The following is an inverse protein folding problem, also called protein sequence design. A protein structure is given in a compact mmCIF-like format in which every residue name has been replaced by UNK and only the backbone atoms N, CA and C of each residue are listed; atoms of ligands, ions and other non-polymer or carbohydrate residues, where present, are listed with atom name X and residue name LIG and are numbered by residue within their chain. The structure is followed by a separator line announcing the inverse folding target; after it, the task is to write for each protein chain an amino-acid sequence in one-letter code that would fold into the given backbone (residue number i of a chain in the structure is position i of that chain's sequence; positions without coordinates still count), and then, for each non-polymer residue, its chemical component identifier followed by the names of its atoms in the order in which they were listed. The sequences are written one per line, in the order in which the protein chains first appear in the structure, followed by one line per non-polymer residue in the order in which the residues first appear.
data_IF_554063490903
#
_entry.id   IF_554063490903
#
_cell.length_a   1.000
_cell.length_b   1.000
_cell.length_c   1.000
_cell.angle_alpha   90.00
_cell.angle_beta   90.00
_cell.angle_gamma   90.00
#
_symmetry.space_group_name_H-M   'P 1'
#
loop_
_entity.id
_entity.type
_entity.pdbx_description
1 polymer ?
#
# COMPACT_ATOMS: atom_id res chain seq x y z
N UNK A 1 10.62 25.60 -19.60
CA UNK A 1 10.69 23.91 -19.54
C UNK A 1 9.77 23.37 -19.27
N UNK A 2 9.34 22.08 -19.79
CA UNK A 2 8.44 21.27 -19.56
C UNK A 2 8.74 20.43 -18.30
N UNK A 3 9.54 20.35 -17.50
CA UNK A 3 10.05 18.94 -16.52
C UNK A 3 11.72 19.54 -16.60
N UNK A 4 11.75 19.80 -15.30
CA UNK A 4 13.42 20.49 -14.87
C UNK A 4 13.24 19.08 -13.50
N UNK A 5 15.08 18.74 -13.25
CA UNK A 5 15.25 17.76 -12.57
C UNK A 5 15.99 18.12 -11.54
N UNK A 6 15.52 18.80 -10.47
CA UNK A 6 15.93 19.43 -9.43
C UNK A 6 17.24 18.74 -8.43
N UNK A 7 17.04 16.97 -8.08
CA UNK A 7 17.72 16.45 -7.48
C UNK A 7 17.77 15.23 -7.57
N UNK A 8 18.70 14.41 -7.59
CA UNK A 8 18.78 12.82 -7.07
C UNK A 8 18.50 12.29 -5.84
N UNK A 9 17.06 11.68 -5.62
CA UNK A 9 16.84 11.10 -4.40
C UNK A 9 17.86 9.54 -4.42
N UNK A 10 17.93 9.21 -3.08
CA UNK A 10 18.37 7.78 -2.36
C UNK A 10 17.73 7.15 -3.40
N UNK A 11 18.37 5.93 -3.91
CA UNK A 11 17.36 4.90 -4.28
C UNK A 11 17.13 3.88 -2.92
N UNK A 12 16.02 2.95 -3.05
CA UNK A 12 15.70 2.25 -2.19
C UNK A 12 16.15 1.65 -1.28
N UNK A 13 17.48 0.69 -1.48
CA UNK A 13 18.21 0.02 -1.08
C UNK A 13 19.01 1.15 0.23
N UNK A 14 19.79 2.87 -0.41
CA UNK A 14 20.01 2.79 0.73
C UNK A 14 19.52 3.55 1.53
N UNK A 15 17.79 3.89 1.12
CA UNK A 15 16.70 4.11 2.43
C UNK A 15 16.89 3.05 3.88
N UNK A 16 16.60 1.88 2.91
CA UNK A 16 16.55 0.66 3.53
C UNK A 16 17.32 0.42 4.67
N UNK A 17 18.60 0.76 4.43
CA UNK A 17 20.10 0.48 5.12
C UNK A 17 19.94 1.62 6.24
N UNK A 18 19.69 2.84 5.47
CA UNK A 18 19.68 3.81 6.43
C UNK A 18 18.58 3.50 7.99
N UNK A 19 17.34 3.07 7.50
CA UNK A 19 15.93 2.58 8.20
C UNK A 19 15.51 1.07 8.14
N UNK A 20 16.48 0.43 9.07
CA UNK A 20 16.04 -0.64 8.57
C UNK A 20 15.24 -1.78 9.50
N UNK A 21 14.69 -2.73 8.52
CA UNK A 21 13.77 -3.18 9.80
C UNK A 21 14.56 -5.02 10.30
N UNK A 22 14.17 -4.88 11.30
CA UNK A 22 15.04 -5.35 12.65
C UNK A 22 14.92 -7.24 11.98
N UNK A 23 15.71 -7.95 12.35
CA UNK A 23 16.00 -9.09 11.58
C UNK A 23 15.19 -10.02 12.24
N UNK A 24 14.58 -9.76 14.03
CA UNK A 24 13.58 -10.61 14.46
C UNK A 24 12.24 -9.96 14.11
N UNK A 25 12.32 -8.93 13.79
CA UNK A 25 10.68 -8.04 12.72
C UNK A 25 10.43 -8.61 11.70
N UNK A 26 11.78 -9.08 10.92
CA UNK A 26 11.90 -9.24 9.28
C UNK A 26 10.99 -10.89 9.47
N UNK A 27 11.89 -11.78 10.37
CA UNK A 27 11.12 -13.37 10.60
C UNK A 27 9.76 -13.10 11.12
N UNK A 28 9.42 -12.27 12.22
CA UNK A 28 7.78 -12.20 12.75
C UNK A 28 6.79 -11.62 11.02
N UNK A 29 7.44 -10.74 10.36
CA UNK A 29 6.88 -10.55 9.26
C UNK A 29 6.67 -11.50 8.13
N UNK A 30 7.34 -12.47 7.65
CA UNK A 30 7.72 -13.34 6.74
C UNK A 30 6.57 -14.49 7.48
N UNK A 31 6.22 -14.61 8.73
CA UNK A 31 5.64 -15.32 9.31
C UNK A 31 4.13 -15.15 9.27
N UNK A 32 3.60 -13.83 9.14
CA UNK A 32 2.74 -13.25 9.01
C UNK A 32 1.94 -12.91 7.48
N UNK A 33 2.66 -12.47 6.72
CA UNK A 33 2.96 -12.36 5.71
C UNK A 33 2.22 -14.28 5.05
N UNK A 34 2.90 -15.15 5.61
CA UNK A 34 1.96 -16.50 5.12
C UNK A 34 1.35 -16.82 5.48
N UNK A 35 0.97 -16.00 6.86
CA UNK A 35 -0.53 -16.74 7.67
C UNK A 35 -2.14 -15.71 6.73
N UNK A 36 -1.03 -14.59 6.73
CA UNK A 36 -2.15 -13.72 5.77
C UNK A 36 -3.05 -14.08 4.15
N UNK A 37 -1.32 -15.07 3.43
CA UNK A 37 -1.36 -15.65 2.54
C UNK A 37 -2.82 -17.01 2.61
N UNK A 38 -2.87 -17.74 3.82
CA UNK A 38 -3.62 -18.74 3.54
C UNK A 38 -5.22 -18.23 3.65
N UNK A 39 -5.56 -17.16 4.26
CA UNK A 39 -6.98 -16.71 4.27
C UNK A 39 -7.17 -16.46 2.86
N UNK A 40 -6.40 -15.51 2.37
CA UNK A 40 -6.89 -15.65 0.51
C UNK A 40 -6.63 -16.82 -0.63
N UNK A 41 -5.90 -18.11 -0.20
CA UNK A 41 -5.75 -19.51 -0.56
C UNK A 41 -7.02 -19.96 -0.09
N UNK A 42 -7.74 -19.61 1.39
CA UNK A 42 -9.07 -20.35 1.90
C UNK A 42 -8.46 -21.26 2.82
N UNK A 43 -7.17 -22.07 3.24
CA UNK A 43 -6.80 -22.58 4.32
C UNK A 43 -7.04 -22.43 5.42
N UNK A 44 -7.04 -20.57 5.80
CA UNK A 44 -7.60 -20.24 7.05
C UNK A 44 -8.24 -19.51 6.41
N UNK A 45 -9.82 -19.89 7.68
CA UNK A 45 -11.35 -19.87 7.61
C UNK A 45 -11.56 -18.01 8.29
N UNK A 46 -10.41 -17.69 8.89
CA UNK A 46 -9.97 -16.13 9.62
C UNK A 46 -10.74 -14.99 7.76
N UNK A 47 -11.29 -13.88 8.32
CA UNK A 47 -11.03 -12.84 7.67
C UNK A 47 -9.98 -11.88 7.63
N UNK A 48 -9.91 -11.61 6.46
CA UNK A 48 -8.47 -10.33 6.63
C UNK A 48 -9.16 -9.00 6.73
N UNK A 49 -9.41 -8.08 7.95
CA UNK A 49 -10.00 -6.77 8.14
C UNK A 49 -8.51 -5.61 7.75
N UNK A 50 -8.49 -4.60 6.59
CA UNK A 50 -7.78 -3.70 6.33
C UNK A 50 -8.32 -2.25 6.89
N UNK A 51 -7.92 -2.06 8.21
CA UNK A 51 -8.34 -0.70 9.00
C UNK A 51 -7.64 -0.01 9.44
N UNK A 52 -8.15 1.25 9.38
CA UNK A 52 -7.08 2.40 9.59
C UNK A 52 -7.60 3.79 9.59
N UNK A 53 -6.53 5.17 9.56
CA UNK A 53 -7.26 6.54 9.28
C UNK A 53 -7.35 6.30 7.56
N UNK A 54 -7.90 7.17 7.00
CA UNK A 54 -8.66 8.03 6.08
C UNK A 54 -6.76 8.31 5.34
N UNK A 55 -6.02 8.91 6.26
CA UNK A 55 -4.31 9.44 5.93
C UNK A 55 -4.08 8.72 7.26
N UNK A 56 -2.47 8.83 7.08
CA UNK A 56 -1.65 9.21 7.69
C UNK A 56 -0.71 10.17 7.78
N UNK A 57 -1.32 11.15 8.45
CA UNK A 57 -0.56 12.37 8.30
C UNK A 57 0.50 13.03 9.37
N UNK A 58 -0.32 12.11 10.73
CA UNK A 58 0.34 13.01 11.63
C UNK A 58 0.78 11.72 12.26
N UNK A 59 1.84 11.45 12.94
CA UNK A 59 2.63 10.30 13.80
C UNK A 59 2.19 9.93 15.04
N UNK A 60 1.72 11.06 15.93
CA UNK A 60 1.26 10.63 17.44
C UNK A 60 -0.49 9.92 16.99
N UNK A 61 -1.30 11.10 16.17
CA UNK A 61 -2.36 10.63 16.34
C UNK A 61 -2.50 8.79 15.15
N UNK A 62 -1.65 8.36 14.62
CA UNK A 62 -1.38 7.40 14.01
C UNK A 62 -1.37 6.24 15.06
N UNK A 63 -0.17 6.63 15.93
CA UNK A 63 0.38 5.53 17.16
C UNK A 63 -1.12 5.26 18.06
N UNK A 64 -1.84 6.44 18.71
CA UNK A 64 -2.60 6.29 19.25
C UNK A 64 -3.91 5.68 18.90
N UNK A 65 -3.95 5.64 17.19
CA UNK A 65 -4.96 4.89 17.06
C UNK A 65 -4.32 3.46 16.90
N UNK A 66 -3.71 3.19 16.39
CA UNK A 66 -3.18 1.79 16.02
C UNK A 66 -2.50 0.84 17.34
N UNK A 67 -2.50 1.85 18.65
CA UNK A 67 -2.39 1.25 20.25
C UNK A 67 -3.46 1.09 20.37
N UNK A 68 -4.21 1.48 20.14
CA UNK A 68 -6.19 1.40 20.70
C UNK A 68 -6.48 -0.09 20.21
N UNK A 69 -5.74 -0.16 18.50
CA UNK A 69 -6.42 -1.63 17.85
C UNK A 69 -5.54 -2.79 17.93
N UNK A 70 -4.34 -2.37 18.60
CA UNK A 70 -3.36 -3.71 18.83
C UNK A 70 -4.25 -4.52 20.24
N UNK A 71 -4.83 -3.53 20.69
CA UNK A 71 -5.60 -4.73 21.92
C UNK A 71 -7.20 -5.11 21.60
N UNK A 72 -7.98 -4.48 20.55
CA UNK A 72 -9.04 -4.85 20.03
C UNK A 72 -8.60 -6.41 19.00
N UNK A 73 -7.59 -6.35 18.45
CA UNK A 73 -6.96 -7.04 17.86
C UNK A 73 -6.46 -8.31 18.41
N UNK A 74 -5.97 -8.48 20.07
CA UNK A 74 -6.23 -9.72 20.65
C UNK A 74 -7.45 -10.33 20.90
N UNK A 75 -8.19 -9.31 21.30
CA UNK A 75 -9.53 -10.05 21.60
C UNK A 75 -10.09 -10.58 19.96
N UNK A 76 -9.94 -9.89 19.26
CA UNK A 76 -10.54 -10.98 17.73
C UNK A 76 -9.38 -11.67 17.00
N UNK A 77 -8.52 -12.16 17.41
CA UNK A 77 -7.47 -12.89 16.73
C UNK A 77 -7.95 -14.41 16.47
N UNK A 78 -8.72 -14.95 17.02
CA UNK A 78 -9.27 -15.92 16.80
C UNK A 78 -10.47 -15.87 15.12
N UNK A 79 -10.92 -15.05 14.71
CA UNK A 79 -11.80 -14.91 13.69
C UNK A 79 -11.14 -13.97 12.59
N UNK A 80 -10.59 -12.97 13.01
CA UNK A 80 -9.54 -12.09 12.14
C UNK A 80 -8.50 -11.73 12.00
N UNK A 81 -7.70 -11.61 10.78
CA UNK A 81 -6.49 -10.72 10.89
C UNK A 81 -6.33 -9.18 10.40
N UNK A 82 -5.82 -8.52 11.52
CA UNK A 82 -5.76 -7.26 11.26
C UNK A 82 -4.57 -6.72 10.82
N UNK A 83 -4.83 -6.05 9.63
CA UNK A 83 -4.02 -5.54 9.00
C UNK A 83 -4.21 -4.07 9.07
N UNK A 84 -3.44 -3.15 9.55
CA UNK A 84 -3.28 -1.54 9.50
C UNK A 84 -3.20 -0.94 8.48
N UNK A 85 -4.23 -0.16 8.38
CA UNK A 85 -3.96 0.51 6.91
C UNK A 85 -3.48 1.73 7.74
N UNK A 86 -2.17 2.30 6.89
CA UNK A 86 -0.93 3.49 7.41
C UNK A 86 -1.03 4.27 5.82
N UNK A 87 -2.39 4.70 5.22
CA UNK A 87 -1.76 4.66 4.21
C UNK A 87 -1.11 6.52 4.12
N UNK A 88 -0.18 6.55 3.38
CA UNK A 88 0.89 7.86 3.74
C UNK A 88 1.19 8.66 1.89
N UNK A 89 -0.06 8.50 1.38
CA UNK A 89 0.04 9.02 0.02
C UNK A 89 -1.55 9.55 -0.02
N UNK A 90 -1.98 10.32 -0.46
CA UNK A 90 -3.27 10.78 -1.43
C UNK A 90 -3.42 11.44 -2.54
N UNK A 91 -4.01 10.32 -3.65
CA UNK A 91 -4.55 11.01 -4.77
C UNK A 91 -5.20 11.83 -4.81
N UNK A 92 -4.59 13.27 -5.75
CA UNK A 92 -5.36 14.62 -6.23
C UNK A 92 -5.62 15.11 -7.47
N UNK A 93 -7.00 15.26 -7.78
CA UNK A 93 -7.55 15.34 -9.46
C UNK A 93 -6.66 16.49 -9.73
N UNK A 94 -6.76 17.38 -8.79
CA UNK A 94 -6.12 19.05 -9.16
C UNK A 94 -5.05 19.06 -8.48
N UNK A 95 -4.04 18.40 -8.24
CA UNK A 95 -2.91 18.80 -7.58
C UNK A 95 -3.11 19.51 -6.30
N UNK A 96 -4.13 20.15 -6.19
CA UNK A 96 -4.43 21.11 -4.96
C UNK A 96 -4.52 20.72 -3.65
N UNK A 97 -4.33 21.04 -2.24
CA UNK A 97 -4.27 20.54 -1.01
C UNK A 97 -3.59 18.96 -0.83
N UNK A 98 -3.76 18.77 0.60
CA UNK A 98 -2.55 18.11 1.50
C UNK A 98 -2.67 16.80 0.23
N UNK A 99 -1.19 16.22 0.22
CA UNK A 99 -1.14 15.49 -0.60
C UNK A 99 -0.50 13.76 -0.37
N UNK A 100 -0.28 13.80 1.09
CA UNK A 100 -0.39 13.08 1.98
C UNK A 100 1.49 13.44 2.24
N UNK A 101 1.82 12.63 3.40
CA UNK A 101 2.91 12.25 4.39
C UNK A 101 4.29 12.68 2.88
N UNK A 102 4.55 11.66 1.87
CA UNK A 102 5.47 11.89 0.99
C UNK A 102 6.05 13.19 0.32
N UNK A 103 4.31 13.87 0.32
CA UNK A 103 5.04 15.37 -0.52
C UNK A 103 5.31 16.47 0.52
N UNK A 104 4.35 15.93 2.06
CA UNK A 104 4.63 17.54 2.76
C UNK A 104 4.65 16.72 4.39
N UNK A 105 6.10 15.69 4.82
CA UNK A 105 6.33 15.69 6.03
C UNK A 105 6.27 16.63 7.02
N UNK A 106 6.34 17.91 6.68
CA UNK A 106 6.05 18.57 7.87
C UNK A 106 5.05 19.82 7.20
N UNK A 107 3.62 19.90 7.82
CA UNK A 107 3.12 20.90 6.90
C UNK A 107 3.21 22.16 7.52
N UNK A 108 4.34 22.93 8.45
CA UNK A 108 4.68 24.01 7.89
C UNK A 108 6.30 24.55 7.72
N UNK A 109 6.77 23.73 6.77
CA UNK A 109 7.28 23.30 5.90
C UNK A 109 6.73 23.33 4.16
N UNK A 110 7.71 23.86 3.68
CA UNK A 110 7.50 23.24 1.65
C UNK A 110 7.72 22.08 1.45
N UNK A 111 6.88 22.02 0.58
CA UNK A 111 7.09 20.18 0.55
C UNK A 111 8.29 19.85 -0.05
N UNK A 112 8.89 18.56 0.92
CA UNK A 112 10.36 17.62 0.55
C UNK A 112 9.47 16.43 0.33
N UNK A 113 10.48 15.64 -1.00
CA UNK A 113 10.02 14.63 -1.37
C UNK A 113 11.45 13.57 -0.93
N UNK A 114 12.41 14.08 -0.76
CA UNK A 114 13.62 13.41 0.33
C UNK A 114 13.20 12.87 1.76
N UNK A 115 12.57 14.53 2.19
CA UNK A 115 12.42 13.85 3.98
C UNK A 115 10.87 13.35 4.02
N UNK A 116 10.01 13.25 2.94
CA UNK A 116 8.47 12.61 3.21
C UNK A 116 9.09 11.10 2.02
N UNK A 117 10.27 10.58 1.61
CA UNK A 117 10.47 9.26 1.52
C UNK A 117 10.87 8.64 2.95
N UNK A 118 11.91 9.20 3.56
CA UNK A 118 11.86 8.90 4.91
C UNK A 118 10.59 8.74 5.89
N UNK A 119 10.20 9.86 6.05
CA UNK A 119 8.95 10.09 6.50
C UNK A 119 7.67 9.23 6.60
N UNK A 120 7.90 8.57 5.31
CA UNK A 120 6.78 7.59 5.02
C UNK A 120 7.00 6.04 5.80
N UNK A 121 8.50 6.05 5.82
CA UNK A 121 9.01 4.51 6.00
C UNK A 121 8.97 4.85 7.28
N UNK A 122 9.70 6.16 7.99
CA UNK A 122 9.32 6.18 9.57
C UNK A 122 8.30 5.84 10.19
N UNK A 123 7.10 6.09 9.65
CA UNK A 123 5.86 6.00 10.22
C UNK A 123 5.46 4.86 10.06
N UNK A 124 5.55 3.88 9.03
CA UNK A 124 5.46 2.44 8.86
C UNK A 124 6.56 1.39 9.50
N UNK A 125 7.51 1.94 10.15
CA UNK A 125 8.12 1.25 11.18
C UNK A 125 7.78 1.54 12.51
N UNK A 126 7.82 2.58 13.07
CA UNK A 126 7.03 3.05 14.49
C UNK A 126 5.89 2.30 14.35
N UNK A 127 4.60 2.08 13.40
CA UNK A 127 3.43 1.48 13.71
C UNK A 127 4.16 -0.07 14.08
N UNK A 128 4.79 -0.74 13.35
CA UNK A 128 5.81 -1.71 13.68
C UNK A 128 6.20 -2.05 14.93
N UNK A 129 7.34 -1.46 15.05
CA UNK A 129 7.54 -1.74 16.30
C UNK A 129 7.27 -1.23 17.67
N UNK A 130 5.83 -0.39 17.48
CA UNK A 130 5.30 0.04 18.71
C UNK A 130 4.22 -0.64 19.37
N UNK A 131 3.99 -1.64 17.97
CA UNK A 131 2.37 -2.49 18.23
C UNK A 131 2.68 -4.09 17.61
N UNK A 132 3.63 -4.27 16.72
CA UNK A 132 4.02 -5.45 16.07
C UNK A 132 2.90 -6.05 14.99
N UNK A 133 1.93 -4.99 14.70
CA UNK A 133 1.37 -4.95 13.43
C UNK A 133 2.15 -4.51 11.94
N UNK A 134 2.06 -5.50 10.99
CA UNK A 134 2.43 -5.33 9.81
C UNK A 134 1.51 -4.44 8.75
N UNK A 135 1.77 -3.76 8.10
CA UNK A 135 0.96 -2.57 7.87
C UNK A 135 0.60 -2.87 6.27
N UNK A 136 -0.75 -1.85 6.07
CA UNK A 136 -1.24 -1.78 4.14
C UNK A 136 -1.20 -0.65 4.18
N UNK A 137 -0.81 -0.09 2.51
CA UNK A 137 -0.55 0.86 1.78
C UNK A 137 -1.09 1.13 0.61
N UNK A 138 -1.57 2.03 0.29
CA UNK A 138 -2.11 2.26 -1.64
C UNK A 138 -0.49 2.31 -1.98
N UNK A 139 -0.52 1.86 -2.74
CA UNK A 139 0.61 2.08 -4.07
C UNK A 139 0.15 3.17 -5.33
N UNK A 140 0.35 4.32 -4.59
CA UNK A 140 -0.33 5.49 -5.54
C UNK A 140 0.65 5.71 -6.33
N UNK A 141 2.02 5.52 -5.97
CA UNK A 141 3.17 5.67 -7.09
C UNK A 141 4.11 4.17 -7.11
N UNK A 142 4.15 3.60 -8.14
CA UNK A 142 5.19 2.19 -8.22
C UNK A 142 6.56 2.39 -8.04
N UNK A 143 7.16 3.22 -8.46
CA UNK A 143 8.44 3.60 -8.04
C UNK A 143 8.88 4.21 -6.55
N UNK A 144 7.70 4.50 -6.03
CA UNK A 144 7.78 4.37 -4.28
C UNK A 144 7.61 3.24 -3.69
N UNK A 145 6.89 2.51 -4.08
CA UNK A 145 6.73 0.90 -3.27
C UNK A 145 7.88 0.32 -2.68
N UNK A 146 8.74 0.65 -3.59
CA UNK A 146 10.41 -0.07 -3.21
C UNK A 146 10.74 0.33 -2.18
N UNK A 147 10.23 1.72 -1.29
CA UNK A 147 11.00 1.86 -0.19
C UNK A 147 9.79 1.10 1.18
N UNK A 148 9.27 0.98 0.62
CA UNK A 148 8.46 0.13 1.92
C UNK A 148 8.21 -1.32 1.69
N UNK A 149 8.80 -1.81 0.63
CA UNK A 149 8.42 -3.55 0.01
C UNK A 149 8.61 -4.50 1.59
N UNK A 150 9.48 -3.87 2.26
CA UNK A 150 9.96 -4.82 3.52
C UNK A 150 9.45 -4.75 4.85
N UNK A 151 7.90 -3.72 4.68
CA UNK A 151 7.42 -3.35 5.69
C UNK A 151 5.83 -3.42 5.79
N UNK A 152 5.29 -4.07 3.85
CA UNK A 152 4.04 -4.16 3.84
C UNK A 152 3.43 -5.17 4.20
N UNK A 153 2.78 -5.62 4.56
CA UNK A 153 1.61 -6.87 4.54
C UNK A 153 0.64 -7.14 3.64
N UNK A 154 -0.05 -5.91 3.07
CA UNK A 154 -1.06 -5.32 2.22
C UNK A 154 -0.98 -4.16 0.80
N UNK A 155 -0.85 -4.46 0.31
CA UNK A 155 -0.94 -3.50 -0.46
C UNK A 155 -2.13 -3.06 -1.45
N UNK A 156 -2.57 -1.78 -1.68
CA UNK A 156 -4.04 -1.52 -2.65
C UNK A 156 -4.01 -0.65 -3.59
N UNK A 157 -4.13 -1.02 -4.85
CA UNK A 157 -4.28 0.05 -5.75
C UNK A 157 -5.29 0.33 -5.93
N UNK A 158 -5.43 1.78 -5.87
CA UNK A 158 -6.56 2.91 -5.77
C UNK A 158 -7.33 2.80 -7.52
N UNK A 159 -8.56 3.11 -7.23
CA UNK A 159 -9.45 3.47 -8.58
C UNK A 159 -9.19 4.24 -9.51
N UNK A 160 -8.21 5.58 -8.90
CA UNK A 160 -7.58 6.39 -10.23
C UNK A 160 -6.39 5.53 -11.09
N UNK A 161 -5.33 4.45 -10.14
CA UNK A 161 -4.76 3.94 -11.03
C UNK A 161 -4.66 2.17 -10.96
N UNK A 162 -6.03 1.68 -11.04
CA UNK A 162 -6.24 0.41 -11.42
C UNK A 162 -5.90 0.14 -13.29
N UNK A 163 -6.35 1.51 -13.33
CA UNK A 163 -5.94 1.18 -14.94
C UNK A 163 -4.42 1.35 -15.76
N UNK A 164 -4.25 1.89 -14.85
CA UNK A 164 -2.44 2.14 -15.10
C UNK A 164 -1.74 0.88 -15.79
N UNK A 165 -0.95 1.03 -16.89
CA UNK A 165 -0.24 -0.42 -16.95
C UNK A 165 0.89 -0.77 -16.38
N UNK A 166 1.58 0.41 -15.73
CA UNK A 166 2.66 0.53 -14.67
C UNK A 166 2.47 -0.72 -13.45
N UNK A 167 1.28 0.19 -12.84
CA UNK A 167 0.79 -0.45 -11.69
C UNK A 167 -0.07 -2.06 -11.76
N UNK A 168 0.00 -2.53 -13.00
CA UNK A 168 -0.46 -3.84 -13.34
C UNK A 168 0.79 -4.70 -13.06
N UNK A 169 1.21 -4.15 -13.83
CA UNK A 169 3.11 -5.05 -13.74
C UNK A 169 3.56 -4.91 -12.50
N UNK A 170 3.88 -3.76 -12.03
CA UNK A 170 4.18 -3.85 -10.75
C UNK A 170 3.73 -4.84 -9.62
N UNK A 171 2.10 -4.73 -9.50
CA UNK A 171 1.27 -5.72 -8.78
C UNK A 171 2.08 -7.22 -9.13
N UNK A 172 1.97 -7.50 -10.52
CA UNK A 172 2.61 -9.11 -10.59
C UNK A 172 4.04 -9.82 -9.48
N UNK A 173 4.81 -8.26 -9.34
CA UNK A 173 6.04 -8.81 -8.99
C UNK A 173 5.75 -8.85 -7.38
N UNK A 174 4.80 -8.63 -6.49
CA UNK A 174 4.35 -8.02 -5.47
C UNK A 174 4.24 -9.11 -4.67
N UNK A 175 4.87 -9.81 -3.50
CA UNK A 175 4.59 -11.27 -2.41
C UNK A 175 3.59 -10.90 -1.42
N UNK A 176 3.29 -9.91 -1.28
CA UNK A 176 2.01 -10.04 -0.24
C UNK A 176 0.68 -9.53 -1.39
N UNK A 177 -0.54 -9.51 -0.64
CA UNK A 177 -2.04 -9.63 -1.45
C UNK A 177 -1.57 -8.02 -1.76
N UNK A 178 -2.22 -7.50 -2.97
CA UNK A 178 -2.50 -6.79 -3.54
C UNK A 178 -4.15 -6.78 -4.00
N UNK A 179 -4.98 -5.58 -3.33
CA UNK A 179 -6.31 -5.27 -4.06
C UNK A 179 -6.41 -4.20 -4.90
N UNK A 180 -6.70 -4.72 -6.18
CA UNK A 180 -7.18 -3.61 -6.86
C UNK A 180 -8.50 -3.58 -7.27
N UNK A 181 -8.61 -1.93 -7.00
CA UNK A 181 -10.33 -1.49 -6.67
C UNK A 181 -11.15 -1.30 -7.98
N UNK A 182 -12.45 -1.71 -8.19
CA UNK A 182 -12.52 -1.02 -9.19
C UNK A 182 -12.81 0.55 -9.60
N UNK A 183 -12.53 1.07 -10.74
CA UNK A 183 -12.14 2.76 -11.14
C UNK A 183 -13.40 3.39 -10.54
N UNK A 184 -13.25 4.52 -10.86
CA UNK A 184 -14.03 5.96 -10.39
C UNK A 184 -15.73 5.90 -10.84
N UNK A 185 -15.41 5.31 -12.08
CA UNK A 185 -16.70 4.68 -12.98
C UNK A 185 -17.64 3.46 -12.72
N UNK A 186 -16.78 2.84 -11.40
CA UNK A 186 -17.50 1.56 -10.97
C UNK A 186 -17.33 0.04 -12.02
N UNK A 187 -16.71 0.37 -12.89
CA UNK A 187 -16.30 -0.68 -13.89
C UNK A 187 -15.65 -1.70 -13.36
N UNK A 188 -16.37 -3.25 -12.73
CA UNK A 188 -15.56 -4.46 -12.77
C UNK A 188 -15.04 -5.03 -13.61
N UNK A 189 -14.94 -4.75 -15.28
CA UNK A 189 -14.49 -5.65 -15.96
C UNK A 189 -13.02 -4.71 -16.35
N UNK A 190 -12.86 -3.70 -15.95
CA UNK A 190 -11.42 -2.99 -15.73
C UNK A 190 -10.69 -3.13 -14.60
N UNK A 191 -11.56 -3.61 -13.54
CA UNK A 191 -10.85 -4.27 -12.18
C UNK A 191 -10.58 -5.46 -12.26
N UNK A 192 -11.25 -6.26 -12.81
CA UNK A 192 -11.16 -7.84 -13.14
C UNK A 192 -9.49 -7.83 -13.82
N UNK A 193 -9.71 -7.33 -15.18
CA UNK A 193 -8.41 -7.03 -16.07
C UNK A 193 -7.48 -6.40 -15.57
N UNK A 194 -7.32 -6.00 -14.49
CA UNK A 194 -6.35 -5.58 -13.55
C UNK A 194 -5.86 -6.45 -12.96
N UNK A 195 -6.88 -7.69 -12.34
CA UNK A 195 -6.16 -8.56 -11.59
C UNK A 195 -5.74 -9.96 -12.36
N UNK A 196 -5.99 -10.19 -14.06
CA UNK A 196 -5.25 -11.07 -14.91
C UNK A 196 -4.10 -10.07 -15.32
N UNK A 197 -3.66 -9.21 -15.43
CA UNK A 197 -2.75 -8.78 -15.42
C UNK A 197 -1.48 -8.89 -14.16
N UNK A 198 -1.87 -8.32 -13.17
CA UNK A 198 -1.39 -8.76 -12.23
C UNK A 198 -1.26 -10.19 -11.35
N UNK A 199 -2.16 -11.09 -11.85
CA UNK A 199 -1.63 -12.34 -11.90
C UNK A 199 -0.61 -13.15 -12.81
N UNK A 200 -0.99 -12.10 -14.10
CA UNK A 200 0.11 -12.70 -14.68
C UNK A 200 1.12 -12.67 -15.32
N UNK A 201 2.13 -13.88 -15.54
CA UNK A 201 3.71 -13.23 -16.09
C UNK A 201 4.06 -12.19 -16.57
N UNK A 202 4.95 -11.46 -15.97
CA UNK A 202 5.06 -10.19 -16.81
C UNK A 202 6.77 -10.04 -17.22
N UNK A 203 7.37 -9.81 -18.23
CA UNK A 203 8.24 -8.60 -18.36
C UNK A 203 8.54 -7.41 -18.37
N UNK A 204 8.99 -6.61 -18.01
CA UNK A 204 9.04 -5.28 -18.30
C UNK A 204 10.09 -4.07 -17.74
N UNK A 205 10.54 -3.12 -17.92
CA UNK A 205 11.45 -1.86 -17.90
C UNK A 205 10.83 -1.12 -16.06
N UNK A 206 11.38 -1.59 -15.44
CA UNK A 206 10.96 -0.74 -13.73
C UNK A 206 12.58 0.18 -13.52
N UNK A 207 12.12 1.46 -13.74
CA UNK A 207 13.17 2.17 -13.75
C UNK A 207 14.30 2.10 -14.46
N UNK A 208 15.40 1.77 -13.93
CA UNK A 208 16.26 1.55 -15.28
C UNK A 208 16.60 -0.08 -15.02
N UNK A 209 16.14 -1.41 -14.50
CA UNK A 209 15.90 -2.11 -14.63
C UNK A 209 15.30 -3.28 -15.36
N UNK A 210 15.66 -4.38 -16.23
CA UNK A 210 14.52 -5.28 -16.94
C UNK A 210 14.29 -5.91 -15.74
N UNK A 211 13.09 -6.10 -15.37
CA UNK A 211 12.34 -6.91 -14.60
C UNK A 211 11.44 -7.82 -15.14
N UNK A 212 11.73 -9.42 -14.35
CA UNK A 212 10.25 -10.24 -14.84
C UNK A 212 9.73 -11.07 -13.23
N UNK A 213 8.44 -10.68 -13.69
CA UNK A 213 7.27 -11.58 -12.69
C UNK A 213 6.88 -12.59 -12.59
N UNK A 214 6.78 -13.34 -11.60
CA UNK A 214 5.84 -14.42 -11.85
C UNK A 214 4.22 -15.02 -11.92
N UNK A 215 4.05 -13.22 -11.35
CA UNK A 215 2.19 -13.11 -11.45
C UNK A 215 2.12 -13.23 -9.79
N UNK A 216 1.14 -12.15 -9.47
CA UNK A 216 0.74 -12.36 -8.18
C UNK A 216 -0.58 -13.07 -7.76
N UNK A 217 -0.11 -14.62 -7.41
CA UNK A 217 -2.30 -15.51 -7.50
C UNK A 217 -3.11 -14.71 -6.06
N UNK A 218 -1.94 -14.06 -5.56
CA UNK A 218 -3.12 -13.30 -4.28
C UNK A 218 -3.39 -12.11 -4.51
N UNK A 219 -3.07 -11.72 -5.42
CA UNK A 219 -4.04 -10.25 -6.80
C UNK A 219 -5.45 -10.69 -6.08
N UNK A 220 -6.22 -9.29 -6.21
CA UNK A 220 -8.02 -9.84 -5.70
C UNK A 220 -9.05 -8.36 -6.01
N UNK A 221 -10.09 -9.00 -5.79
CA UNK A 221 -10.78 -7.13 -6.09
C UNK A 221 -10.97 -6.95 -4.84
N UNK A 222 -11.26 -5.53 -4.63
CA UNK A 222 -11.47 -4.78 -3.67
C UNK A 222 -12.84 -3.71 -4.43
N UNK A 223 -14.29 -4.20 -3.94
CA UNK A 223 -15.01 -3.15 -4.71
C UNK A 223 -15.08 -1.84 -3.73
N UNK A 224 -15.34 -1.03 -4.32
CA UNK A 224 -15.89 0.43 -3.66
C UNK A 224 -17.42 0.87 -4.55
N UNK A 225 -17.96 1.53 -3.24
CA UNK A 225 -19.22 2.40 -3.95
C UNK A 225 -18.66 3.39 -5.51
N UNK A 226 -19.83 3.67 -6.23
CA UNK A 226 -20.04 4.18 -7.16
C UNK A 226 -21.21 5.15 -7.38
N UNK A 227 -21.24 6.27 -7.84
CA UNK A 227 -22.15 6.38 -9.10
C UNK A 227 -22.81 5.85 -10.54
N UNK A 228 -23.31 5.32 -10.80
CA UNK A 228 -23.32 4.90 -12.05
C UNK A 228 -23.91 6.33 -13.31
N UNK A 229 -23.46 5.65 -14.19
CA UNK A 229 -24.00 6.69 -15.67
C UNK A 229 -25.56 7.11 -15.46
N UNK A 230 -26.17 5.82 -14.73
CA UNK A 230 -27.75 6.10 -14.47
C UNK A 230 -27.99 7.18 -13.70
N UNK A 231 -27.52 7.79 -13.04
CA UNK A 231 -27.55 8.65 -11.82
C UNK A 231 -27.37 7.89 -10.30
N UNK A 232 -27.69 6.41 -10.50
CA UNK A 232 -27.93 5.38 -9.08
C UNK A 232 -26.79 5.68 -8.18
N UNK A 233 -26.78 5.55 -7.18
CA UNK A 233 -25.65 4.66 -6.09
C UNK A 233 -25.58 3.45 -5.80
N UNK A 234 -24.49 2.65 -6.26
CA UNK A 234 -24.01 1.77 -5.80
C UNK A 234 -23.10 1.65 -4.70
N UNK A 235 -24.06 1.25 -3.69
CA UNK A 235 -23.03 0.79 -1.96
C UNK A 235 -21.95 0.19 -2.26
N UNK A 236 -20.96 0.16 -1.26
CA UNK A 236 -20.44 -0.96 -1.01
C UNK A 236 -20.91 -2.54 -0.97
#
# INVERSE_FOLDING_TARGET
MAMEFKRRLPIPMEIREEMPLSAELTAKKQAFDAEVAKVFTGEDARKVLIIGPCSADREDSVLEYMNRLAKTAEEVKDKLIIIPRVYTNKPRTKGTGYKGLLHNPNPEAPDDLLEGVKAIRHMHLRVIEETGFFTADEMLYPSNYQYLVDLLSYVAVGARSVENQEHRLVSSGISVPVGMKNPTAGSTTVMLNSIYAAQAHQSFIFRNWEVECDGNPLAHAVMRGYIGLDGRTYPN
#
